data_IF_606296480082
#
_entry.id   IF_606296480082
#
_cell.length_a   1.000
_cell.length_b   1.000
_cell.length_c   1.000
_cell.angle_alpha   90.00
_cell.angle_beta   90.00
_cell.angle_gamma   90.00
#
_symmetry.space_group_name_H-M   'P 1'
#
loop_
_entity.id
_entity.type
_entity.pdbx_description
1 polymer ?
#
# COMPACT_ATOMS: atom_id res chain seq x y z
N UNK A 1 -13.52 27.09 -22.02
CA UNK A 1 -13.08 26.01 -22.30
C UNK A 1 -11.60 26.02 -23.36
N UNK A 2 -10.45 25.29 -22.57
CA UNK A 2 -9.18 24.87 -23.38
C UNK A 2 -9.37 23.54 -23.71
N UNK A 3 -9.02 22.60 -23.84
CA UNK A 3 -8.64 21.02 -23.77
C UNK A 3 -6.96 21.40 -23.44
N UNK A 4 -6.49 20.16 -22.81
CA UNK A 4 -4.99 19.27 -22.67
C UNK A 4 -4.86 20.19 -21.71
N UNK A 5 -4.16 19.39 -20.41
CA UNK A 5 -3.54 18.31 -20.33
C UNK A 5 -3.70 17.10 -19.55
N UNK A 6 -3.88 16.18 -19.90
CA UNK A 6 -4.34 14.92 -18.57
C UNK A 6 -2.52 14.55 -17.89
N UNK A 7 -2.21 15.63 -17.05
CA UNK A 7 -1.66 15.38 -15.83
C UNK A 7 -1.72 13.94 -15.51
N UNK A 8 -0.49 12.98 -15.59
CA UNK A 8 -0.04 11.85 -14.65
C UNK A 8 0.55 11.78 -13.33
N UNK A 9 -0.03 12.02 -12.14
CA UNK A 9 0.38 12.30 -10.76
C UNK A 9 0.90 11.00 -10.61
N UNK A 10 2.48 10.53 -10.63
CA UNK A 10 2.99 9.73 -9.59
C UNK A 10 3.26 10.18 -8.55
N UNK A 11 3.64 8.73 -7.86
CA UNK A 11 3.55 8.98 -6.06
C UNK A 11 5.22 9.65 -6.07
N UNK A 12 5.31 10.85 -6.36
CA UNK A 12 6.55 11.12 -6.55
C UNK A 12 6.97 11.87 -5.13
N UNK A 13 7.94 11.20 -4.47
CA UNK A 13 8.54 12.18 -3.50
C UNK A 13 9.88 12.64 -3.79
N UNK A 14 9.68 14.01 -4.44
CA UNK A 14 10.60 14.85 -4.87
C UNK A 14 10.21 16.16 -3.93
N UNK A 15 11.39 16.80 -3.19
CA UNK A 15 11.35 17.85 -2.10
C UNK A 15 11.74 19.24 -3.26
N UNK A 16 10.31 19.80 -3.49
CA UNK A 16 10.15 21.35 -3.92
C UNK A 16 8.90 21.56 -4.56
N UNK A 17 8.10 22.40 -3.50
CA UNK A 17 6.86 22.93 -3.97
C UNK A 17 6.10 22.09 -3.52
N UNK A 18 5.07 22.53 -2.09
CA UNK A 18 4.03 22.60 -1.61
C UNK A 18 3.91 22.87 -0.54
N UNK A 19 4.01 23.70 0.35
CA UNK A 19 4.51 23.99 1.67
C UNK A 19 3.69 23.77 3.08
N UNK A 20 2.15 23.35 2.61
CA UNK A 20 1.20 23.45 3.67
C UNK A 20 0.53 21.89 3.90
N UNK A 21 -0.23 21.40 3.03
CA UNK A 21 -0.97 20.30 2.36
C UNK A 21 -0.33 19.56 1.22
N UNK A 22 -0.63 18.42 1.46
CA UNK A 22 -0.50 17.67 0.37
C UNK A 22 -1.37 16.91 0.30
N UNK A 23 -2.22 17.32 -1.11
CA UNK A 23 -3.63 16.82 -1.34
C UNK A 23 -3.51 15.73 -2.67
N UNK A 24 -3.02 14.46 -2.07
CA UNK A 24 -2.62 13.38 -2.98
C UNK A 24 -4.44 12.64 -3.26
N UNK A 25 -4.67 13.51 -4.62
CA UNK A 25 -5.64 12.53 -5.52
C UNK A 25 -5.06 11.22 -5.55
N UNK A 26 -5.75 10.16 -4.75
CA UNK A 26 -5.51 8.79 -4.81
C UNK A 26 -5.92 8.82 -5.93
N UNK A 27 -5.62 7.78 -7.23
CA UNK A 27 -6.27 7.58 -8.66
C UNK A 27 -6.84 6.76 -8.53
N UNK A 28 -6.59 6.17 -7.07
CA UNK A 28 -7.46 4.72 -6.83
C UNK A 28 -8.99 4.49 -6.58
N UNK A 29 -9.37 5.93 -5.77
CA UNK A 29 -11.28 5.63 -5.95
C UNK A 29 -11.55 7.82 -6.59
N UNK A 30 -12.43 7.63 -7.36
CA UNK A 30 -12.34 8.84 -7.55
C UNK A 30 -13.41 9.22 -6.94
N UNK A 31 -14.18 8.75 -5.91
CA UNK A 31 -15.06 9.35 -4.70
C UNK A 31 -14.08 9.24 -3.09
N UNK A 32 -13.20 8.95 -3.21
CA UNK A 32 -12.28 9.02 -2.03
C UNK A 32 -11.07 10.39 -1.96
N UNK A 33 -10.93 11.42 -1.98
CA UNK A 33 -9.99 12.04 -1.59
C UNK A 33 -9.48 12.01 0.29
N UNK A 34 -8.15 11.55 0.00
CA UNK A 34 -7.07 11.43 0.93
C UNK A 34 -5.98 13.18 1.01
N UNK A 35 -6.40 13.45 1.89
CA UNK A 35 -5.58 14.65 2.12
C UNK A 35 -4.92 14.49 3.55
N UNK A 36 -3.28 14.76 3.29
CA UNK A 36 -1.79 14.06 4.43
C UNK A 36 -1.77 15.87 5.19
N UNK A 37 -1.42 15.62 7.03
CA UNK A 37 -1.01 16.82 7.28
C UNK A 37 0.25 16.46 7.73
N UNK A 38 1.08 16.60 7.73
CA UNK A 38 2.35 16.87 8.57
C UNK A 38 1.65 17.00 10.20
N UNK A 39 1.95 16.30 10.84
CA UNK A 39 1.39 16.70 12.76
C UNK A 39 1.15 17.97 13.26
N UNK A 40 2.54 18.55 13.01
CA UNK A 40 2.97 20.04 13.35
C UNK A 40 2.48 20.83 12.49
N UNK A 41 1.63 20.54 11.38
CA UNK A 41 1.27 21.68 10.43
C UNK A 41 -0.45 21.48 10.05
N UNK A 42 -0.97 20.85 11.26
CA UNK A 42 -2.58 20.65 11.27
C UNK A 42 -3.35 22.07 11.36
N UNK A 43 -4.16 22.74 10.36
CA UNK A 43 -4.76 23.74 10.35
C UNK A 43 -5.87 23.63 11.63
N UNK A 44 -6.03 24.63 12.23
CA UNK A 44 -7.03 25.06 12.91
C UNK A 44 -8.85 24.14 12.15
N UNK A 45 -8.63 24.22 11.37
CA UNK A 45 -10.38 24.01 10.61
C UNK A 45 -10.58 22.39 10.24
N UNK A 46 -8.52 21.89 10.45
CA UNK A 46 -8.46 20.48 10.26
C UNK A 46 -8.62 19.26 11.63
N UNK A 47 -8.39 20.22 12.67
CA UNK A 47 -8.36 19.88 13.98
C UNK A 47 -9.96 19.19 14.40
N UNK A 48 -10.83 19.79 13.93
CA UNK A 48 -12.19 18.84 14.39
C UNK A 48 -12.33 17.64 13.22
N UNK A 49 -11.68 17.32 12.59
CA UNK A 49 -11.74 16.45 11.54
C UNK A 49 -11.62 14.72 12.63
N UNK A 50 -12.08 13.79 11.97
CA UNK A 50 -11.40 12.43 12.23
C UNK A 50 -10.50 11.52 11.70
N UNK A 51 -9.09 12.40 11.63
CA UNK A 51 -7.96 11.92 11.08
C UNK A 51 -7.42 10.66 11.65
N UNK A 52 -7.15 10.15 10.50
CA UNK A 52 -6.55 8.75 10.77
C UNK A 52 -5.01 8.89 10.72
N UNK A 53 -3.92 8.51 11.23
CA UNK A 53 -2.52 8.67 11.63
C UNK A 53 -1.60 7.25 10.59
N UNK A 54 -1.29 7.69 9.56
CA UNK A 54 -0.43 6.83 8.25
C UNK A 54 1.19 7.06 8.85
N UNK A 55 2.06 6.36 8.72
CA UNK A 55 3.54 6.41 9.33
C UNK A 55 4.11 5.95 7.99
N UNK A 56 4.91 6.69 7.58
CA UNK A 56 5.57 6.67 6.35
C UNK A 56 7.04 5.88 7.14
N UNK A 57 7.78 4.68 6.58
CA UNK A 57 8.17 3.61 6.94
C UNK A 57 9.01 3.27 5.75
N UNK A 58 10.82 3.12 6.20
CA UNK A 58 11.80 2.62 5.73
C UNK A 58 12.68 1.39 6.15
N UNK A 59 12.58 0.36 5.56
CA UNK A 59 13.93 -0.50 5.92
C UNK A 59 15.05 -0.52 4.98
N UNK A 60 16.27 -0.79 5.37
CA UNK A 60 17.64 -0.71 5.11
C UNK A 60 18.33 -2.13 4.85
N UNK A 61 17.39 -2.52 3.56
CA UNK A 61 18.02 -3.75 2.81
C UNK A 61 19.41 -4.35 3.03
N UNK A 62 20.41 -3.35 2.77
CA UNK A 62 21.48 -3.60 2.89
C UNK A 62 22.18 -4.15 4.26
N UNK A 63 21.48 -3.83 4.91
CA UNK A 63 22.01 -3.68 6.58
C UNK A 63 20.83 -4.71 7.45
N UNK A 64 19.73 -5.27 6.99
CA UNK A 64 18.59 -5.78 7.58
C UNK A 64 18.59 -7.11 7.65
N UNK A 65 18.69 -7.92 8.53
CA UNK A 65 18.81 -9.66 8.95
C UNK A 65 17.28 -10.15 8.58
N UNK A 66 16.94 -10.31 7.85
CA UNK A 66 15.01 -10.77 7.96
C UNK A 66 15.11 -12.32 7.23
N UNK A 67 14.70 -13.11 8.11
CA UNK A 67 14.57 -14.13 7.07
C UNK A 67 13.65 -14.51 6.66
N UNK A 68 13.09 -15.08 5.77
CA UNK A 68 11.68 -15.87 5.52
C UNK A 68 11.41 -16.69 6.66
N UNK A 69 9.86 -17.47 6.94
CA UNK A 69 9.64 -18.64 7.82
C UNK A 69 8.99 -19.63 6.61
N UNK A 70 8.30 -20.71 6.82
CA UNK A 70 8.02 -21.51 5.97
C UNK A 70 6.28 -22.04 6.69
N UNK A 71 6.13 -20.68 7.37
CA UNK A 71 5.23 -21.40 8.34
C UNK A 71 3.73 -21.07 7.22
N UNK A 72 3.80 -19.79 6.30
CA UNK A 72 2.80 -19.90 5.21
C UNK A 72 3.77 -20.05 3.75
N UNK A 73 2.60 -20.38 2.93
CA UNK A 73 3.20 -20.54 1.15
C UNK A 73 2.88 -19.14 1.08
N UNK A 74 3.97 -18.43 0.21
CA UNK A 74 3.79 -17.16 -0.89
C UNK A 74 4.43 -17.52 -2.11
N UNK A 75 3.22 -17.69 -2.72
CA UNK A 75 3.27 -17.73 -4.53
C UNK A 75 2.74 -16.34 -5.47
N UNK A 76 3.80 -16.25 -6.32
CA UNK A 76 3.56 -14.91 -6.97
C UNK A 76 2.46 -15.25 -8.19
N UNK A 77 1.80 -13.97 -7.86
CA UNK A 77 0.50 -13.83 -9.29
C UNK A 77 0.85 -13.98 -10.49
N UNK A 78 0.72 -14.78 -11.34
CA UNK A 78 1.90 -15.47 -12.77
C UNK A 78 0.41 -15.16 -13.75
N UNK A 79 -1.01 -15.33 -13.38
CA UNK A 79 -2.53 -16.10 -14.00
C UNK A 79 -3.92 -15.09 -13.79
N UNK A 80 -4.76 -14.61 -14.47
CA UNK A 80 -6.04 -14.39 -14.64
C UNK A 80 -6.68 -14.29 -13.26
N UNK A 81 -6.53 -15.34 -13.10
CA UNK A 81 -7.41 -16.06 -11.74
C UNK A 81 -6.69 -15.74 -10.31
N UNK A 82 -5.45 -15.91 -10.45
CA UNK A 82 -4.67 -14.84 -8.96
C UNK A 82 -5.06 -12.88 -8.94
N UNK A 83 -5.00 -12.79 -10.46
CA UNK A 83 -4.93 -11.09 -10.01
C UNK A 83 -6.51 -10.93 -9.61
N UNK A 84 -7.56 -11.64 -10.15
CA UNK A 84 -9.32 -11.64 -9.87
C UNK A 84 -8.60 -11.55 -7.83
N UNK A 85 -8.41 -12.91 -7.69
CA UNK A 85 -8.44 -12.80 -5.75
C UNK A 85 -7.63 -11.90 -4.76
N UNK A 86 -6.50 -11.33 -5.59
CA UNK A 86 -5.41 -10.41 -5.09
C UNK A 86 -6.38 -8.90 -4.81
N UNK A 87 -7.61 -8.90 -5.97
CA UNK A 87 -8.17 -7.56 -6.42
C UNK A 87 -9.04 -7.62 -5.07
N UNK A 88 -9.83 -8.97 -5.06
CA UNK A 88 -10.63 -9.40 -4.39
C UNK A 88 -10.45 -9.40 -2.71
N UNK A 89 -9.32 -9.74 -2.23
CA UNK A 89 -8.97 -9.66 -1.41
C UNK A 89 -8.69 -8.10 -0.84
N UNK A 90 -7.83 -7.12 -1.61
CA UNK A 90 -8.09 -5.72 -1.55
C UNK A 90 -8.98 -5.15 -1.48
N UNK A 91 -10.01 -5.06 -2.24
CA UNK A 91 -11.35 -4.55 -2.16
C UNK A 91 -11.85 -5.15 -0.81
N UNK A 92 -12.12 -6.34 -0.55
CA UNK A 92 -12.49 -6.56 1.16
C UNK A 92 -11.66 -5.90 2.05
N UNK A 93 -10.59 -5.51 2.25
CA UNK A 93 -9.66 -4.84 3.66
C UNK A 93 -9.90 -3.78 3.26
N UNK A 94 -10.35 -3.46 2.17
CA UNK A 94 -9.93 -1.37 1.78
C UNK A 94 -11.58 -0.94 1.79
N UNK A 95 -12.64 -1.82 2.22
CA UNK A 95 -13.99 -1.90 2.32
C UNK A 95 -14.74 -1.04 0.57
N UNK A 96 -13.91 -1.12 -0.74
CA UNK A 96 -14.42 -1.18 -1.78
C UNK A 96 -15.61 -1.95 -2.01
N UNK A 97 -16.54 -1.07 -2.93
CA UNK A 97 -17.24 -1.87 -3.80
C UNK A 97 -17.33 -2.28 -4.52
N UNK A 98 -18.38 -3.09 -5.60
CA UNK A 98 -17.96 -4.42 -6.87
C UNK A 98 -17.02 -3.15 -8.03
N UNK A 99 -17.90 -1.76 -7.86
CA UNK A 99 -17.87 -0.75 -9.09
C UNK A 99 -16.08 -1.06 -9.55
N UNK A 100 -14.80 -0.69 -7.79
CA UNK A 100 -13.58 -0.46 -8.10
C UNK A 100 -12.91 -2.01 -8.17
N UNK A 101 -13.49 -3.30 -8.26
CA UNK A 101 -12.89 -4.29 -8.57
C UNK A 101 -12.10 -4.07 -10.12
N UNK A 102 -12.96 -4.05 -10.64
CA UNK A 102 -12.14 -4.10 -12.34
C UNK A 102 -11.07 -2.89 -12.00
N UNK A 103 -11.07 -1.87 -11.09
CA UNK A 103 -9.94 -1.25 -11.58
C UNK A 103 -8.81 -1.72 -10.50
N UNK A 104 -9.04 -2.59 -9.62
CA UNK A 104 -8.31 -3.16 -8.76
C UNK A 104 -8.01 -4.46 -9.68
N UNK A 105 -8.23 -5.25 -11.16
CA UNK A 105 -7.90 -5.85 -11.40
C UNK A 105 -7.26 -5.40 -12.45
N UNK A 106 -7.14 -4.14 -13.26
CA UNK A 106 -6.44 -3.64 -14.18
C UNK A 106 -5.04 -3.30 -13.42
N UNK A 107 -5.55 -2.66 -12.09
CA UNK A 107 -3.54 -2.09 -11.40
C UNK A 107 -3.00 -3.41 -11.24
N UNK A 108 -3.63 -4.42 -10.81
CA UNK A 108 -2.84 -5.67 -10.84
C UNK A 108 -2.10 -5.93 -11.80
N UNK A 109 -2.87 -5.84 -12.94
CA UNK A 109 -2.20 -6.62 -14.37
C UNK A 109 -1.09 -5.08 -14.52
N UNK A 110 -1.44 -4.08 -14.62
CA UNK A 110 0.01 -3.32 -14.59
C UNK A 110 1.27 -3.39 -13.83
N UNK A 111 0.90 -4.17 -12.40
CA UNK A 111 1.90 -4.00 -11.74
C UNK A 111 2.66 -4.84 -12.17
N UNK A 112 2.29 -6.42 -12.86
CA UNK A 112 2.94 -7.41 -13.29
C UNK A 112 3.64 -7.14 -14.70
N UNK A 113 2.82 -6.21 -15.36
CA UNK A 113 3.83 -5.40 -16.59
C UNK A 113 4.82 -4.78 -15.93
N UNK A 114 4.84 -4.03 -14.79
CA UNK A 114 5.65 -2.80 -15.27
C UNK A 114 6.89 -3.53 -14.17
N UNK A 115 7.27 -4.92 -14.06
CA UNK A 115 8.16 -5.51 -13.43
C UNK A 115 8.01 -5.27 -11.79
N UNK A 116 7.12 -5.68 -11.48
CA UNK A 116 6.42 -5.37 -10.00
C UNK A 116 6.24 -7.16 -9.62
N UNK A 117 6.66 -7.27 -8.34
CA UNK A 117 6.35 -8.59 -7.34
C UNK A 117 5.44 -8.51 -6.93
N UNK A 118 4.12 -9.28 -7.54
CA UNK A 118 2.92 -9.65 -6.85
C UNK A 118 2.83 -10.89 -6.34
N UNK A 119 2.48 -11.00 -4.67
CA UNK A 119 2.24 -12.27 -3.94
C UNK A 119 0.96 -12.41 -3.18
N UNK A 120 0.51 -13.64 -3.71
CA UNK A 120 -0.51 -13.79 -2.85
C UNK A 120 0.21 -14.71 -1.61
N UNK A 121 -0.06 -14.97 -0.37
CA UNK A 121 -0.30 -15.80 1.28
C UNK A 121 -1.29 -16.56 1.02
N UNK A 122 -0.68 -17.87 1.11
CA UNK A 122 -1.75 -18.86 1.39
C UNK A 122 -2.13 -19.78 2.83
N UNK A 123 -2.95 -19.74 3.09
CA UNK A 123 -3.27 -20.82 4.41
C UNK A 123 -4.18 -22.33 3.98
N UNK A 124 -3.15 -23.10 3.99
CA UNK A 124 -3.96 -24.35 3.27
C UNK A 124 -3.76 -24.10 1.68
N UNK A 125 -4.70 -24.51 0.71
CA UNK A 125 -5.17 -23.77 -0.24
C UNK A 125 -5.96 -22.66 -0.70
N UNK A 126 -6.49 -21.87 0.02
CA UNK A 126 -7.25 -20.40 0.31
C UNK A 126 -5.98 -19.41 0.22
N UNK A 127 -5.72 -18.79 -1.00
CA UNK A 127 -5.38 -17.22 -0.75
C UNK A 127 -5.97 -16.53 0.21
N UNK A 128 -5.28 -15.66 1.17
CA UNK A 128 -5.95 -15.20 2.45
C UNK A 128 -5.13 -13.62 2.04
N UNK A 129 -4.09 -13.30 1.76
CA UNK A 129 -3.68 -12.27 1.85
C UNK A 129 -2.92 -12.09 -0.13
N UNK A 130 -2.30 -10.60 0.09
CA UNK A 130 -2.04 -10.17 -0.91
C UNK A 130 -1.06 -9.26 -0.74
N UNK A 131 -0.10 -8.36 -1.85
CA UNK A 131 0.47 -7.68 -1.42
C UNK A 131 1.52 -7.31 -3.06
N UNK A 132 2.08 -6.02 -3.15
CA UNK A 132 2.65 -5.71 -4.73
C UNK A 132 4.41 -4.92 -3.67
N UNK A 133 5.05 -5.25 -4.42
CA UNK A 133 6.49 -4.62 -4.75
C UNK A 133 6.61 -3.91 -6.00
N UNK A 134 6.74 -2.80 -6.09
CA UNK A 134 7.32 -1.97 -7.64
C UNK A 134 8.50 -1.68 -7.28
N UNK A 135 9.68 -1.47 -8.72
CA UNK A 135 10.80 -1.37 -8.14
C UNK A 135 11.07 -0.47 -9.32
N UNK A 136 12.08 1.11 -8.04
CA UNK A 136 12.18 2.02 -9.20
C UNK A 136 13.94 2.29 -8.88
N UNK A 137 14.64 2.58 -9.87
CA UNK A 137 16.28 2.50 -9.10
C UNK A 137 16.86 1.49 -8.00
N UNK A 138 17.31 1.78 -7.22
CA UNK A 138 17.65 0.78 -5.78
C UNK A 138 16.48 0.82 -4.82
N UNK A 139 14.84 1.15 -4.77
CA UNK A 139 14.33 0.98 -4.41
C UNK A 139 13.37 0.21 -4.42
N UNK A 140 12.54 -0.28 -3.08
CA UNK A 140 11.20 -1.13 -3.80
C UNK A 140 10.14 -0.89 -2.94
N UNK A 141 9.12 -0.18 -3.62
CA UNK A 141 7.65 0.19 -2.93
C UNK A 141 7.07 -0.78 -2.53
N UNK A 142 6.15 -0.56 -1.59
CA UNK A 142 5.49 -1.43 -1.13
C UNK A 142 3.71 -1.19 -1.33
N UNK A 143 3.04 -1.57 -1.95
CA UNK A 143 1.43 -1.03 -1.54
C UNK A 143 0.51 -2.32 -2.32
N UNK A 144 -0.96 -1.90 -1.75
CA UNK A 144 -1.83 -2.90 -2.09
C UNK A 144 -1.61 -4.37 -0.71
N UNK A 145 -1.07 -3.85 0.08
CA UNK A 145 -0.42 -5.27 0.78
C UNK A 145 -2.13 -5.08 1.88
N UNK A 146 -2.31 -6.32 1.53
CA UNK A 146 -4.06 -6.75 2.69
C UNK A 146 -3.83 -8.53 3.12
N UNK A 147 -4.48 -8.69 4.50
CA UNK A 147 -4.46 -9.71 4.64
C UNK A 147 -6.08 -9.26 5.18
N UNK A 148 -6.66 -10.75 4.51
CA UNK A 148 -8.67 -11.03 5.07
C UNK A 148 -8.36 -10.88 6.45
N UNK A 149 -9.41 -10.27 7.07
CA UNK A 149 -9.43 -9.97 8.48
C UNK A 149 -10.12 -11.55 9.32
N UNK A 150 -10.33 -12.10 8.54
CA UNK A 150 -11.05 -13.82 9.34
C UNK A 150 -9.69 -14.24 9.95
N UNK A 151 -8.55 -14.21 9.14
CA UNK A 151 -7.07 -14.53 9.28
C UNK A 151 -6.07 -13.88 9.55
N UNK A 152 -6.91 -12.32 10.31
CA UNK A 152 -5.64 -11.84 10.60
C UNK A 152 -4.64 -12.04 12.00
N UNK A 153 -3.50 -11.17 12.86
CA UNK A 153 -3.10 -11.50 14.29
C UNK A 153 -2.65 -13.43 14.25
N UNK A 154 -2.49 -13.84 13.15
CA UNK A 154 -1.70 -15.14 12.29
C UNK A 154 -0.30 -15.03 12.41
N UNK A 155 0.15 -14.15 12.18
CA UNK A 155 1.72 -14.04 11.09
C UNK A 155 1.54 -13.77 10.12
N UNK A 156 0.74 -13.93 9.64
CA UNK A 156 0.49 -13.92 7.90
C UNK A 156 0.94 -12.54 7.28
N UNK A 157 0.46 -11.72 7.90
CA UNK A 157 1.35 -10.27 7.19
C UNK A 157 2.37 -10.20 7.26
N UNK A 158 3.34 -10.73 8.40
CA UNK A 158 4.68 -10.52 9.00
C UNK A 158 5.31 -11.87 8.44
N UNK A 159 4.76 -12.66 7.63
CA UNK A 159 5.37 -13.92 6.38
C UNK A 159 5.52 -12.74 5.27
N UNK A 160 4.16 -12.34 4.56
CA UNK A 160 4.35 -11.84 3.30
C UNK A 160 5.00 -10.61 3.08
N UNK A 161 5.35 -9.76 3.85
CA UNK A 161 5.89 -8.41 4.36
C UNK A 161 7.62 -9.19 4.21
N UNK A 162 8.20 -10.02 5.10
CA UNK A 162 9.65 -10.72 4.99
C UNK A 162 9.79 -11.07 3.47
N UNK A 163 8.97 -12.16 2.94
CA UNK A 163 8.82 -12.47 1.56
C UNK A 163 9.20 -11.34 0.51
N UNK A 164 8.51 -9.95 0.71
CA UNK A 164 9.05 -9.37 0.38
C UNK A 164 10.24 -8.51 -0.22
N UNK A 165 10.54 -7.94 1.21
CA UNK A 165 11.77 -7.57 1.91
C UNK A 165 12.73 -8.94 1.00
N UNK A 166 13.08 -10.35 1.32
CA UNK A 166 13.76 -11.26 0.86
C UNK A 166 14.00 -11.01 -0.98
N UNK A 167 12.90 -10.71 -1.08
CA UNK A 167 12.65 -10.79 -2.84
C UNK A 167 13.23 -9.22 -3.30
N UNK A 168 12.93 -8.20 -2.71
CA UNK A 168 13.69 -6.91 -3.26
C UNK A 168 15.42 -7.01 -2.45
N UNK A 169 15.63 -7.70 -1.56
CA UNK A 169 17.45 -7.36 -1.04
C UNK A 169 17.53 -8.83 -2.51
N UNK A 170 17.11 -9.66 -2.64
CA UNK A 170 17.96 -10.52 -3.78
C UNK A 170 17.76 -10.03 -5.19
N UNK A 171 17.00 -8.95 -5.42
CA UNK A 171 17.18 -8.04 -6.91
C UNK A 171 18.08 -7.03 -6.70
N UNK A 172 18.86 -7.29 -5.51
CA UNK A 172 19.93 -5.67 -5.36
C UNK A 172 19.26 -4.69 -4.70
N UNK A 173 17.61 -4.24 -4.43
CA UNK A 173 17.31 -3.21 -4.17
C UNK A 173 17.96 -2.80 -2.81
N UNK A 174 18.69 -1.74 -2.18
CA UNK A 174 19.30 -1.15 -0.95
C UNK A 174 18.01 -0.48 -0.18
N UNK A 175 16.73 -0.47 -0.34
CA UNK A 175 15.68 -0.02 0.32
C UNK A 175 14.49 -0.42 0.13
N UNK A 176 13.39 -0.40 0.64
CA UNK A 176 12.25 -0.62 0.89
C UNK A 176 11.49 0.48 1.63
N UNK A 177 10.43 1.05 0.66
CA UNK A 177 9.49 2.07 1.54
C UNK A 177 8.13 1.70 1.32
N UNK A 178 7.30 1.95 2.45
CA UNK A 178 5.94 1.84 2.25
C UNK A 178 4.89 2.97 3.22
N UNK A 179 3.52 3.13 3.46
CA UNK A 179 3.04 3.96 4.32
C UNK A 179 1.95 2.37 5.29
N UNK A 180 2.16 2.83 6.31
CA UNK A 180 0.90 2.00 7.02
C UNK A 180 -0.08 3.01 7.62
N UNK A 181 -0.94 2.24 7.71
CA UNK A 181 -2.61 3.03 8.18
C UNK A 181 -2.39 2.46 9.65
N UNK A 182 -2.43 3.23 10.54
CA UNK A 182 -2.70 2.67 11.98
C UNK A 182 -1.59 1.98 12.58
N UNK A 183 -1.81 2.01 13.92
CA UNK A 183 -0.61 1.18 14.80
C UNK A 183 -0.23 -0.24 14.53
N UNK A 184 -1.45 -0.96 14.10
CA UNK A 184 -1.58 -2.41 13.76
C UNK A 184 -0.90 -2.70 12.63
N UNK A 185 -0.96 -1.66 11.34
CA UNK A 185 -0.05 -2.57 10.03
C UNK A 185 1.39 -1.69 10.13
N UNK A 186 1.88 -0.65 11.37
CA UNK A 186 2.96 -0.75 11.50
C UNK A 186 3.79 -1.64 12.25
N UNK A 187 3.16 -1.92 13.35
CA UNK A 187 3.49 -3.12 14.01
C UNK A 187 4.05 -4.78 13.30
N UNK A 188 3.38 -4.86 12.17
CA UNK A 188 3.27 -5.92 11.22
C UNK A 188 4.85 -5.68 10.51
N UNK A 189 5.13 -4.06 9.76
CA UNK A 189 6.08 -3.67 9.21
C UNK A 189 7.41 -3.31 10.07
N UNK A 190 7.51 -3.32 11.43
CA UNK A 190 8.38 -3.17 12.56
C UNK A 190 9.33 -4.65 12.40
N UNK A 191 8.22 -5.97 12.53
CA UNK A 191 8.89 -7.07 12.68
C UNK A 191 9.69 -7.51 11.27
N UNK A 192 9.30 -6.96 11.00
CA UNK A 192 10.45 -6.85 9.05
C UNK A 192 11.57 -5.60 8.57
N UNK A 193 11.98 -5.34 9.89
CA UNK A 193 12.86 -4.67 10.56
C UNK A 193 12.44 -3.11 9.20
N UNK A 194 11.50 -2.45 9.20
CA UNK A 194 11.21 -1.24 8.81
C UNK A 194 11.09 -0.11 9.73
N UNK A 195 11.48 0.82 9.79
CA UNK A 195 11.66 1.64 10.86
C UNK A 195 10.62 2.75 10.07
N UNK A 196 10.04 3.61 11.02
CA UNK A 196 9.09 5.15 10.93
C UNK A 196 10.04 6.12 10.80
N UNK A 197 9.99 7.01 9.81
CA UNK A 197 10.48 8.22 9.18
C UNK A 197 9.95 8.98 9.51
N UNK A 198 9.00 9.21 8.98
CA UNK A 198 7.40 10.38 9.42
C UNK A 198 6.20 9.75 9.23
N UNK A 199 5.47 11.02 9.85
CA UNK A 199 3.87 10.40 10.53
C UNK A 199 3.50 11.43 9.41
N UNK A 200 2.49 11.20 8.73
CA UNK A 200 1.19 11.70 8.14
C UNK A 200 -0.08 11.91 8.91
N UNK A 201 -0.87 13.14 8.93
CA UNK A 201 -2.46 12.64 9.62
C UNK A 201 -3.28 12.85 8.50
N UNK A 202 -3.97 11.85 8.08
CA UNK A 202 -4.47 11.91 6.96
C UNK A 202 -5.84 11.77 7.13
N UNK A 203 -6.72 12.89 6.67
CA UNK A 203 -7.93 13.50 6.90
C UNK A 203 -8.99 12.37 5.38
N UNK A 204 -9.58 11.62 5.28
CA UNK A 204 -10.68 10.74 4.23
C UNK A 204 -11.50 11.47 3.80
N UNK A 205 -11.78 12.08 2.54
CA UNK A 205 -13.27 12.97 2.34
C UNK A 205 -13.93 11.65 1.40
N UNK A 206 -15.09 10.86 2.24
CA UNK A 206 -15.74 10.15 1.11
C UNK A 206 -17.08 10.71 0.98
N UNK A 207 -17.05 10.78 -0.74
CA UNK A 207 -18.10 11.68 -1.23
C UNK A 207 -19.48 10.70 -0.91
N UNK A 208 -20.20 11.03 0.08
CA UNK A 208 -21.33 10.83 0.60
C UNK A 208 -22.09 11.12 -0.87
N UNK A 209 -22.58 10.19 -1.16
CA UNK A 209 -24.10 9.61 -2.67
C UNK A 209 -25.21 10.58 -1.78
N UNK A 210 -24.79 11.83 -1.91
CA UNK A 210 -26.40 11.78 -1.72
C UNK A 210 -27.44 11.36 -2.66
N UNK A 211 -28.39 10.50 -2.41
CA UNK A 211 -29.15 10.25 -3.13
C UNK A 211 -30.21 10.86 -4.16
N UNK A 212 -30.12 11.02 -5.35
CA UNK A 212 -30.89 12.01 -6.50
C UNK A 212 -31.83 10.62 -7.20
#
# INVERSE_FOLDING_TARGET
MPRGEKGVGFCLFTPEYFEMVEVIYSRFSPTQLDVHFRPDEIPNWATNLNLSTQYSMTCDLANVDIKDNDEFITVPVENPDQIIIAAQISAQNFKYDASLLNALEDMYLAAIDRNATVLLVQDGVEAVGCGIAEYEGSRAAVYFFSVNEKYRRRGIGTKLIRRIVCIAKSRGMTEAVLLAEGDDARRVYEKAGFKVYDTLSTWNFQQVSEGI
#
